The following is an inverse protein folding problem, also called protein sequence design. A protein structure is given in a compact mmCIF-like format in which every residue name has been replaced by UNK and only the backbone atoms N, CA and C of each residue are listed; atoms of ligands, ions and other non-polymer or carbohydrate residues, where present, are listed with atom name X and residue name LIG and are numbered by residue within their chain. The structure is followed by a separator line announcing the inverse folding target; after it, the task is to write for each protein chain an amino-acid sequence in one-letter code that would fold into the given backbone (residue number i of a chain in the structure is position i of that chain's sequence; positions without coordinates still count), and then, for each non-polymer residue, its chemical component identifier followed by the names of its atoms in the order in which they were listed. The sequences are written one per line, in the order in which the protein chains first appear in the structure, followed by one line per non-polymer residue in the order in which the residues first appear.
data_IF_858749638595
#
_entry.id   IF_858749638595
#
_cell.length_a   1.000
_cell.length_b   1.000
_cell.length_c   1.000
_cell.angle_alpha   90.00
_cell.angle_beta   90.00
_cell.angle_gamma   90.00
#
_symmetry.space_group_name_H-M   'P 1'
#
loop_
_entity.id
_entity.type
_entity.pdbx_description
1 polymer ?
#
# COMPACT_ATOMS: atom_id res chain seq x y z
N UNK A 1 24.63 -4.77 -16.17
CA UNK A 1 24.39 -3.34 -16.99
C UNK A 1 23.52 -2.85 -16.73
N UNK A 2 22.70 -3.79 -18.22
CA UNK A 2 21.52 -3.19 -18.59
C UNK A 2 20.11 -2.80 -17.51
N UNK A 3 20.23 -4.26 -16.60
CA UNK A 3 19.02 -3.83 -15.47
C UNK A 3 19.08 -2.81 -15.22
N UNK A 4 20.18 -2.29 -14.41
CA UNK A 4 20.04 -1.21 -13.68
C UNK A 4 20.09 0.15 -14.50
N UNK A 5 20.23 0.06 -16.11
CA UNK A 5 19.79 1.30 -16.75
C UNK A 5 18.39 1.88 -16.82
N UNK A 6 17.73 0.48 -17.10
CA UNK A 6 16.31 0.55 -17.29
C UNK A 6 15.58 1.05 -15.88
N UNK A 7 16.22 0.56 -14.83
CA UNK A 7 15.56 1.25 -13.00
C UNK A 7 15.94 2.81 -13.12
N UNK A 8 16.92 3.16 -13.78
CA UNK A 8 17.08 4.56 -13.72
C UNK A 8 16.40 5.25 -14.78
N UNK A 9 16.18 4.88 -15.54
CA UNK A 9 15.13 5.42 -16.93
C UNK A 9 13.56 5.28 -15.93
N UNK A 10 13.61 4.70 -15.07
CA UNK A 10 12.21 4.16 -14.84
C UNK A 10 11.98 5.49 -13.77
N UNK A 11 13.28 5.92 -13.00
CA UNK A 11 13.04 6.85 -12.19
C UNK A 11 13.04 8.04 -12.68
N UNK A 12 13.52 8.30 -13.67
CA UNK A 12 13.73 9.88 -14.28
C UNK A 12 12.30 10.21 -15.24
N UNK A 13 11.83 9.04 -15.76
CA UNK A 13 10.24 9.50 -16.32
C UNK A 13 9.72 9.49 -15.37
N UNK A 14 9.63 8.72 -14.35
CA UNK A 14 8.52 9.22 -12.99
C UNK A 14 8.90 10.92 -12.80
N UNK A 15 10.10 10.87 -12.21
CA UNK A 15 9.78 12.62 -11.93
C UNK A 15 10.09 13.53 -12.83
N UNK A 16 10.06 12.97 -13.93
CA UNK A 16 9.85 14.17 -15.18
C UNK A 16 8.03 14.07 -15.20
N UNK A 17 7.18 13.19 -15.14
CA UNK A 17 5.83 12.83 -15.47
C UNK A 17 5.30 14.18 -13.59
N UNK A 18 5.84 13.57 -12.99
CA UNK A 18 5.70 14.32 -11.50
C UNK A 18 5.63 16.10 -11.55
N UNK A 19 6.97 16.34 -12.06
CA UNK A 19 7.14 17.68 -12.60
C UNK A 19 6.49 18.19 -13.72
N UNK A 20 6.10 17.69 -14.82
CA UNK A 20 5.02 17.86 -15.59
C UNK A 20 3.31 18.22 -15.09
N UNK A 21 3.15 17.03 -14.15
CA UNK A 21 2.14 17.14 -13.80
C UNK A 21 1.72 18.26 -12.82
N UNK A 22 2.89 18.50 -12.20
CA UNK A 22 2.80 20.07 -10.96
C UNK A 22 2.46 21.14 -11.86
N UNK A 23 3.65 21.59 -12.91
CA UNK A 23 3.64 22.08 -13.40
C UNK A 23 2.55 22.72 -14.71
N UNK A 24 1.55 21.58 -15.20
CA UNK A 24 0.59 22.18 -15.39
C UNK A 24 -0.45 22.61 -14.58
N UNK A 25 -0.55 21.82 -13.56
CA UNK A 25 -1.21 22.26 -11.75
C UNK A 25 -1.07 24.01 -11.93
N UNK A 26 0.10 24.20 -11.36
CA UNK A 26 0.71 25.66 -11.70
C UNK A 26 -0.01 27.02 -12.22
N UNK A 27 0.11 26.07 -13.71
CA UNK A 27 -0.34 27.02 -14.98
C UNK A 27 -2.11 27.02 -14.72
N UNK A 28 -2.75 26.21 -14.54
CA UNK A 28 -3.78 26.40 -14.42
C UNK A 28 -4.69 26.73 -13.02
N UNK A 29 -4.22 27.22 -12.39
CA UNK A 29 -4.56 27.76 -10.86
C UNK A 29 -3.96 29.16 -10.89
N UNK A 30 -3.78 29.70 -11.77
CA UNK A 30 -3.27 31.25 -11.67
C UNK A 30 -1.95 31.22 -11.16
N UNK A 31 -0.98 30.45 -11.70
CA UNK A 31 0.62 30.64 -11.17
C UNK A 31 0.45 30.37 -9.49
N UNK A 32 -0.49 29.60 -8.89
CA UNK A 32 -0.28 29.74 -7.54
C UNK A 32 0.93 29.06 -6.84
N UNK A 33 1.68 29.46 -6.41
CA UNK A 33 2.91 28.66 -5.61
C UNK A 33 3.09 27.70 -4.59
N UNK A 34 1.79 27.07 -4.12
CA UNK A 34 1.58 26.39 -3.33
C UNK A 34 1.56 24.79 -4.04
N UNK A 35 1.54 24.55 -5.31
CA UNK A 35 1.72 23.68 -6.39
C UNK A 35 3.04 23.38 -6.38
N UNK A 36 3.69 24.30 -6.59
CA UNK A 36 5.23 24.26 -6.91
C UNK A 36 6.06 24.05 -5.25
N UNK A 37 5.36 24.12 -4.13
CA UNK A 37 5.88 23.53 -2.73
C UNK A 37 5.38 22.05 -2.56
N UNK A 38 4.35 22.00 -2.99
CA UNK A 38 3.79 20.33 -2.56
C UNK A 38 4.61 19.54 -3.28
N UNK A 39 5.08 20.11 -4.86
CA UNK A 39 5.65 19.19 -5.89
C UNK A 39 6.90 19.00 -4.83
N UNK A 40 7.91 19.95 -4.45
CA UNK A 40 9.37 19.54 -3.85
C UNK A 40 8.95 19.05 -2.59
N UNK A 41 8.31 18.65 -1.79
CA UNK A 41 7.41 18.45 -0.97
C UNK A 41 7.78 16.98 -0.90
N UNK A 42 6.88 16.70 -1.55
CA UNK A 42 6.36 15.00 -2.91
C UNK A 42 7.88 14.67 -3.22
N UNK A 43 8.58 15.57 -4.42
CA UNK A 43 9.79 15.23 -5.01
C UNK A 43 10.77 14.56 -4.03
N UNK A 44 11.16 15.06 -2.94
CA UNK A 44 12.28 15.07 -2.00
C UNK A 44 11.61 13.63 -1.19
N UNK A 45 10.42 12.86 -0.70
CA UNK A 45 9.47 12.18 -0.45
C UNK A 45 10.15 10.81 -0.96
N UNK A 46 9.32 10.92 -2.41
CA UNK A 46 9.73 9.62 -3.33
C UNK A 46 11.06 9.54 -3.80
N UNK A 47 11.80 9.96 -3.71
CA UNK A 47 13.16 10.28 -3.81
C UNK A 47 13.95 9.39 -2.69
N UNK A 48 13.57 9.69 -1.22
CA UNK A 48 14.02 9.39 -0.12
C UNK A 48 13.39 7.99 -0.06
N UNK A 49 12.29 7.39 -0.63
CA UNK A 49 11.52 6.53 -0.26
C UNK A 49 12.38 5.34 -1.70
N UNK A 50 12.80 6.00 -2.63
CA UNK A 50 13.71 4.51 -3.42
C UNK A 50 15.13 4.57 -2.98
N UNK A 51 15.60 5.43 -2.45
CA UNK A 51 17.27 5.16 -1.53
C UNK A 51 16.32 4.40 -0.64
N UNK A 52 16.30 4.79 0.11
CA UNK A 52 15.95 3.67 1.43
C UNK A 52 15.45 2.42 1.08
N UNK A 53 15.12 2.11 0.18
CA UNK A 53 14.46 1.21 -0.41
C UNK A 53 15.53 0.06 -0.57
N UNK A 54 16.75 0.67 -1.38
CA UNK A 54 17.88 0.42 -2.50
C UNK A 54 19.07 0.27 -1.43
N UNK A 55 18.71 0.35 -0.02
CA UNK A 55 19.75 0.85 1.37
C UNK A 55 19.37 -0.33 2.13
N UNK A 56 17.91 -0.43 2.43
CA UNK A 56 17.40 -1.08 3.59
C UNK A 56 17.03 -2.59 3.30
N UNK A 57 16.77 -2.65 1.80
CA UNK A 57 16.18 -3.79 1.41
C UNK A 57 16.64 -4.21 0.07
N UNK A 58 18.33 -4.44 -0.07
CA UNK A 58 18.76 -4.23 -1.65
C UNK A 58 18.31 -5.74 -2.08
N UNK A 59 17.54 -7.12 -1.69
CA UNK A 59 16.88 -7.45 -2.12
C UNK A 59 15.68 -7.80 -2.73
N UNK A 60 15.31 -6.50 -2.26
CA UNK A 60 13.66 -6.74 -2.49
C UNK A 60 13.55 -6.52 -4.14
N UNK A 61 12.66 -6.22 -5.43
CA UNK A 61 12.11 -6.09 -6.74
C UNK A 61 12.22 -4.29 -6.23
N UNK A 62 13.40 -4.10 -7.20
CA UNK A 62 13.56 -2.45 -7.78
C UNK A 62 12.23 -1.93 -8.34
N UNK A 63 11.60 -3.04 -9.31
CA UNK A 63 10.37 -2.99 -10.13
C UNK A 63 9.24 -2.63 -9.62
N UNK A 64 9.04 -3.46 -8.34
CA UNK A 64 8.00 -3.35 -7.55
C UNK A 64 7.64 -1.93 -7.12
N UNK A 65 9.10 -1.44 -6.32
CA UNK A 65 9.18 -0.20 -5.55
C UNK A 65 9.27 1.14 -6.39
N UNK A 66 9.89 0.57 -7.71
CA UNK A 66 9.87 2.19 -8.59
C UNK A 66 8.37 1.90 -8.94
N UNK A 67 7.25 1.28 -9.31
CA UNK A 67 6.12 1.18 -9.85
C UNK A 67 4.85 1.70 -8.56
N UNK A 68 5.62 0.95 -7.60
CA UNK A 68 5.18 1.95 -6.43
C UNK A 68 5.07 3.49 -6.06
N UNK A 69 6.21 3.62 -6.42
CA UNK A 69 6.30 5.26 -6.25
C UNK A 69 5.84 6.04 -8.19
N UNK A 70 5.70 5.42 -8.56
CA UNK A 70 5.13 5.91 -9.87
C UNK A 70 3.78 5.89 -9.62
N UNK A 71 2.96 5.49 -9.24
CA UNK A 71 1.49 5.18 -8.79
C UNK A 71 1.22 6.06 -7.90
N UNK A 72 1.99 6.32 -6.92
CA UNK A 72 1.60 7.51 -6.19
C UNK A 72 2.37 8.88 -6.38
N UNK A 73 2.77 9.16 -7.43
CA UNK A 73 3.68 10.48 -8.31
C UNK A 73 1.97 10.76 -8.82
N UNK A 74 1.61 9.68 -9.83
CA UNK A 74 0.45 10.32 -10.79
C UNK A 74 -0.84 10.31 -9.81
N UNK A 75 -0.97 9.40 -8.50
CA UNK A 75 -1.96 9.89 -7.54
C UNK A 75 -2.20 11.15 -7.19
N UNK A 76 -0.80 11.39 -6.56
CA UNK A 76 -0.87 12.85 -6.00
C UNK A 76 -1.29 13.80 -6.75
N UNK A 77 -0.82 14.00 -8.37
CA UNK A 77 -0.71 14.91 -9.46
C UNK A 77 -2.60 14.86 -9.45
N UNK A 78 -3.24 13.74 -9.55
CA UNK A 78 -4.35 13.86 -9.93
C UNK A 78 -4.82 14.10 -8.75
N UNK A 79 -5.31 13.51 -7.33
CA UNK A 79 -5.99 14.56 -6.29
C UNK A 79 -5.47 15.79 -5.93
N UNK A 80 -4.37 16.14 -6.18
CA UNK A 80 -4.56 18.06 -6.09
C UNK A 80 -5.02 18.21 -7.17
N UNK A 81 -5.77 18.20 -8.60
CA UNK A 81 -6.23 18.74 -9.55
C UNK A 81 -7.43 18.51 -8.86
N UNK A 82 -7.96 17.75 -7.89
CA UNK A 82 -9.12 17.74 -7.89
C UNK A 82 -9.49 17.75 -6.49
N UNK A 83 -8.56 18.23 -5.34
CA UNK A 83 -8.78 18.77 -4.44
C UNK A 83 -7.50 19.12 -3.69
N UNK A 84 -6.72 19.99 -3.59
CA UNK A 84 -5.46 20.59 -2.83
C UNK A 84 -5.44 20.13 -1.57
N UNK A 85 -6.36 20.33 -0.92
CA UNK A 85 -6.20 19.98 1.08
C UNK A 85 -6.56 18.40 0.76
N UNK A 86 -7.31 17.48 0.03
CA UNK A 86 -7.41 16.14 -0.07
C UNK A 86 -5.90 15.68 -0.40
N UNK A 87 -5.53 16.50 -1.66
CA UNK A 87 -4.16 15.48 -1.65
C UNK A 87 -3.07 16.09 -0.40
N UNK A 88 -2.95 16.81 0.35
CA UNK A 88 -2.48 17.10 1.83
C UNK A 88 -2.24 15.97 2.40
N UNK A 89 -3.34 15.93 2.87
CA UNK A 89 -4.33 14.76 3.63
C UNK A 89 -4.01 13.07 3.17
N UNK A 90 -4.11 12.91 2.19
CA UNK A 90 -3.41 11.73 1.44
C UNK A 90 -1.40 11.78 1.40
N UNK A 91 -1.57 12.34 0.91
CA UNK A 91 0.37 12.78 1.40
C UNK A 91 0.74 12.71 2.61
N UNK A 92 -0.15 12.50 3.78
CA UNK A 92 0.44 12.47 4.78
C UNK A 92 0.19 11.16 5.32
N UNK A 93 -1.00 10.88 4.63
CA UNK A 93 -1.51 9.20 5.15
C UNK A 93 -0.74 8.34 4.55
N UNK A 94 0.12 8.36 3.26
CA UNK A 94 0.80 7.44 2.30
C UNK A 94 2.42 7.89 2.60
N UNK A 95 3.25 8.68 3.40
CA UNK A 95 4.32 8.99 3.99
C UNK A 95 3.79 8.27 4.92
N UNK A 96 3.15 8.58 6.20
CA UNK A 96 3.04 7.27 7.34
C UNK A 96 3.16 5.93 7.32
N UNK A 97 1.93 5.82 6.38
CA UNK A 97 2.01 4.00 5.73
C UNK A 97 3.53 3.74 5.56
N UNK A 98 4.06 4.70 4.41
CA UNK A 98 4.97 4.37 3.99
C UNK A 98 6.57 3.94 5.05
N UNK A 99 6.55 4.94 5.96
CA UNK A 99 7.34 4.65 7.28
C UNK A 99 7.11 3.67 8.12
N UNK A 100 5.66 2.85 8.62
CA UNK A 100 5.48 1.93 9.31
C UNK A 100 5.54 0.66 8.08
N UNK A 101 5.81 0.60 7.05
CA UNK A 101 5.84 -0.17 6.20
C UNK A 101 7.58 -0.99 5.72
N UNK A 102 8.51 0.22 6.41
CA UNK A 102 9.64 -0.15 6.49
C UNK A 102 9.58 -0.73 7.83
N UNK A 103 8.69 -0.62 8.53
CA UNK A 103 9.43 -1.76 10.05
C UNK A 103 9.02 -3.07 10.19
N UNK A 104 7.94 -3.17 9.48
CA UNK A 104 7.29 -4.81 8.75
C UNK A 104 8.29 -5.67 8.96
N UNK A 105 9.15 -5.43 7.60
CA UNK A 105 10.06 -6.87 7.94
C UNK A 105 11.49 -6.84 8.76
N UNK A 106 11.33 -5.97 9.17
CA UNK A 106 12.12 -5.74 10.63
C UNK A 106 11.53 -6.68 11.90
N UNK A 107 9.79 -5.93 11.92
CA UNK A 107 9.69 -6.84 13.41
C UNK A 107 8.72 -8.46 12.77
N UNK A 108 8.67 -8.86 11.34
CA UNK A 108 8.38 -9.97 11.11
C UNK A 108 9.57 -11.09 11.44
N UNK A 109 11.09 -10.61 11.14
CA UNK A 109 11.90 -10.99 11.28
C UNK A 109 12.51 -11.33 13.05
N UNK A 110 11.96 -9.80 14.27
CA UNK A 110 12.53 -10.08 15.40
C UNK A 110 10.97 -11.02 16.05
N UNK A 111 9.94 -11.41 15.88
CA UNK A 111 8.95 -11.67 16.58
C UNK A 111 8.84 -13.03 15.57
N UNK A 112 9.47 -14.00 16.24
CA UNK A 112 9.25 -15.40 15.46
C UNK A 112 7.64 -16.02 15.96
N UNK A 113 6.88 -15.30 17.08
CA UNK A 113 5.51 -15.80 17.30
C UNK A 113 4.68 -15.70 16.09
N UNK A 114 4.64 -14.84 15.53
CA UNK A 114 4.20 -14.34 14.23
C UNK A 114 3.87 -15.35 13.52
N UNK A 115 4.81 -16.49 13.54
CA UNK A 115 5.33 -17.74 12.42
C UNK A 115 4.13 -18.58 12.79
N UNK A 116 3.61 -18.51 14.12
CA UNK A 116 2.53 -19.69 15.14
C UNK A 116 1.48 -19.33 14.79
N UNK A 117 0.70 -17.86 14.57
CA UNK A 117 -0.59 -17.25 14.70
C UNK A 117 -1.54 -18.01 13.73
N UNK A 118 -0.98 -18.81 12.88
CA UNK A 118 -1.79 -18.99 11.11
C UNK A 118 -3.27 -18.85 11.39
N UNK A 119 -3.43 -19.91 12.41
CA UNK A 119 -5.32 -19.87 12.43
C UNK A 119 -5.42 -18.68 13.29
N UNK A 120 -5.35 -18.05 14.28
CA UNK A 120 -5.45 -16.78 14.23
C UNK A 120 -5.56 -15.23 13.46
N UNK A 121 -5.10 -15.21 12.37
CA UNK A 121 -4.81 -14.59 11.35
C UNK A 121 -6.10 -15.22 9.85
N UNK A 122 -6.30 -16.34 9.75
CA UNK A 122 -7.81 -16.64 9.14
C UNK A 122 -9.26 -16.32 9.40
N UNK A 123 -8.58 -16.65 10.92
CA UNK A 123 -10.21 -16.60 11.75
C UNK A 123 -10.38 -15.03 11.80
N UNK A 124 -9.47 -14.15 12.30
CA UNK A 124 -9.65 -12.86 12.24
C UNK A 124 -10.41 -12.15 11.14
N UNK A 125 -9.23 -12.67 9.88
CA UNK A 125 -9.84 -12.15 8.30
C UNK A 125 -11.34 -12.70 8.12
N UNK A 126 -11.45 -14.19 8.76
CA UNK A 126 -13.18 -14.16 8.09
C UNK A 126 -14.05 -13.53 9.23
N UNK A 127 -13.87 -12.99 10.24
CA UNK A 127 -14.68 -12.33 11.24
C UNK A 127 -15.00 -10.63 10.93
N UNK A 128 -13.61 -10.24 10.55
CA UNK A 128 -13.67 -8.97 9.62
C UNK A 128 -14.40 -8.86 8.47
N UNK A 129 -14.35 -10.03 7.63
CA UNK A 129 -15.07 -10.22 6.52
C UNK A 129 -16.78 -10.08 6.99
N UNK A 130 -16.98 -11.07 7.65
CA UNK A 130 -18.74 -11.15 8.44
C UNK A 130 -19.06 -9.96 8.63
N UNK A 131 -17.83 -9.40 9.79
CA UNK A 131 -18.46 -8.06 10.46
C UNK A 131 -18.99 -7.21 9.02
N UNK A 132 -18.29 -6.66 7.71
CA UNK A 132 -18.67 -5.93 6.63
C UNK A 132 -19.68 -6.73 5.93
N UNK A 133 -19.89 -7.22 6.16
CA UNK A 133 -21.24 -8.08 5.89
C UNK A 133 -22.76 -7.15 6.10
N UNK A 134 -22.59 -6.89 7.64
CA UNK A 134 -23.37 -6.30 8.37
C UNK A 134 -23.45 -4.99 8.89
N UNK A 135 -22.26 -4.34 8.02
CA UNK A 135 -22.36 -3.32 7.87
C UNK A 135 -23.11 -2.01 6.90
N UNK A 136 -23.14 -0.93 7.14
CA UNK A 136 -24.35 -0.10 5.79
C UNK A 136 -23.53 0.06 4.81
N UNK A 137 -24.58 0.20 3.17
CA UNK A 137 -24.11 -0.13 1.91
C UNK A 137 -23.80 1.94 2.39
N UNK A 138 -21.88 1.47 1.17
CA UNK A 138 -21.89 2.98 0.60
C UNK A 138 -21.51 2.47 -0.81
N UNK A 139 -22.11 3.31 -1.67
CA UNK A 139 -22.45 3.06 -2.79
C UNK A 139 -23.41 1.86 -3.56
N UNK A 140 -24.15 0.99 -2.43
CA UNK A 140 -24.57 -0.09 -3.26
C UNK A 140 -23.50 -1.03 -2.30
N UNK A 141 -22.45 -1.29 -2.17
CA UNK A 141 -21.92 -1.92 -1.48
C UNK A 141 -21.43 -2.35 0.21
N UNK A 142 -21.18 -3.03 0.67
CA UNK A 142 -20.87 -3.49 2.20
C UNK A 142 -19.40 -3.32 2.29
N UNK A 143 -18.20 -1.94 1.55
CA UNK A 143 -17.14 -1.82 1.89
C UNK A 143 -16.39 -1.04 2.99
N UNK A 144 -17.31 -0.31 3.74
CA UNK A 144 -16.54 0.74 4.35
C UNK A 144 -17.45 0.44 6.06
N UNK A 145 -16.42 0.40 6.75
CA UNK A 145 -17.26 0.82 8.39
C UNK A 145 -16.85 2.77 8.50
N UNK A 146 -17.84 3.14 8.75
CA UNK A 146 -17.73 4.44 9.07
C UNK A 146 -17.62 4.58 11.08
N UNK A 147 -16.52 4.77 10.88
CA UNK A 147 -15.97 5.24 12.59
C UNK A 147 -15.84 6.70 13.03
N UNK A 148 -17.21 7.02 13.04
CA UNK A 148 -17.33 8.94 12.90
C UNK A 148 -16.28 9.64 11.46
N UNK A 149 -15.05 10.60 12.23
CA UNK A 149 -15.53 11.07 10.96
C UNK A 149 -14.16 9.99 9.96
N UNK A 150 -13.90 9.03 10.66
CA UNK A 150 -12.88 8.31 9.68
C UNK A 150 -13.42 7.03 9.07
N UNK A 151 -13.43 7.13 7.58
CA UNK A 151 -14.04 5.22 7.37
C UNK A 151 -12.79 4.49 7.24
N UNK A 152 -12.89 3.64 7.49
CA UNK A 152 -11.81 2.24 7.40
C UNK A 152 -12.56 1.39 6.61
N UNK A 153 -11.68 0.72 5.47
CA UNK A 153 -11.31 -0.64 4.47
C UNK A 153 -11.61 -1.22 5.16
N UNK A 154 -12.44 -2.35 5.87
CA UNK A 154 -11.66 -3.61 6.65
C UNK A 154 -11.10 -4.60 5.55
N UNK A 155 -11.78 -4.73 4.43
CA UNK A 155 -10.82 -6.00 3.11
C UNK A 155 -9.40 -5.18 3.31
N UNK A 156 -8.83 -3.73 3.13
CA UNK A 156 -7.30 -3.65 2.83
C UNK A 156 -6.75 -4.57 4.42
N UNK A 157 -7.25 -4.66 5.46
CA UNK A 157 -6.72 -5.13 6.76
C UNK A 157 -6.73 -6.95 6.33
N UNK A 158 -8.06 -7.21 5.62
CA UNK A 158 -8.20 -8.63 5.22
C UNK A 158 -7.16 -8.95 4.67
N UNK A 159 -6.92 -8.57 3.47
CA UNK A 159 -5.59 -8.84 2.18
C UNK A 159 -4.41 -8.98 3.76
N UNK A 160 -3.64 -8.35 4.46
CA UNK A 160 -2.72 -8.24 5.17
C UNK A 160 -2.54 -9.87 5.90
N UNK A 161 -3.98 -9.69 6.57
CA UNK A 161 -4.12 -10.92 7.51
C UNK A 161 -4.29 -12.34 6.62
N UNK A 162 -4.78 -12.27 5.31
CA UNK A 162 -4.87 -13.71 4.45
C UNK A 162 -3.33 -13.96 3.81
N UNK A 163 -2.01 -12.41 3.92
CA UNK A 163 -1.41 -13.01 3.13
C UNK A 163 -0.30 -13.64 4.73
N UNK A 164 -0.69 -12.88 5.74
CA UNK A 164 0.21 -13.58 7.38
C UNK A 164 -0.34 -15.42 7.37
N UNK A 165 -1.90 -15.51 7.01
CA UNK A 165 -2.29 -16.65 7.38
C UNK A 165 -1.66 -17.80 5.72
N UNK A 166 -1.90 -17.17 5.11
CA UNK A 166 -1.19 -18.09 3.95
C UNK A 166 0.28 -18.73 4.06
N UNK A 167 1.15 -17.35 4.42
CA UNK A 167 2.42 -17.51 4.44
C UNK A 167 2.63 -18.35 6.03
N UNK A 168 2.34 -17.86 7.32
CA UNK A 168 2.22 -18.99 8.31
C UNK A 168 2.07 -20.25 7.69
N UNK A 169 0.68 -20.67 7.16
CA UNK A 169 0.50 -22.16 7.39
C UNK A 169 1.37 -23.01 6.42
N UNK A 170 1.96 -22.43 5.49
CA UNK A 170 2.55 -22.41 4.19
C UNK A 170 4.41 -22.97 4.76
N UNK A 171 4.49 -22.66 6.15
CA UNK A 171 5.99 -22.58 6.31
C UNK A 171 5.86 -23.71 7.49
N UNK A 172 4.76 -24.67 7.53
CA UNK A 172 5.12 -25.65 8.18
C UNK A 172 4.94 -26.95 7.24
N UNK A 173 5.72 -27.72 7.73
CA UNK A 173 5.49 -29.28 7.05
C UNK A 173 4.06 -30.10 7.09
N UNK A 174 3.12 -29.93 5.99
CA UNK A 174 1.61 -29.59 5.50
C UNK A 174 1.30 -30.93 4.87
N UNK A 175 0.55 -31.95 6.11
CA UNK A 175 -0.10 -33.17 5.20
C UNK A 175 -1.11 -32.63 4.27
N UNK A 176 -1.44 -32.94 3.18
CA UNK A 176 -2.22 -33.57 2.44
C UNK A 176 -3.62 -32.81 2.79
N UNK A 177 -4.58 -33.55 4.21
CA UNK A 177 -5.81 -32.77 4.59
C UNK A 177 -5.74 -31.25 5.12
N UNK A 178 -4.15 -30.61 5.77
CA UNK A 178 -3.91 -29.48 6.05
C UNK A 178 -4.00 -28.66 5.32
N UNK A 179 -3.12 -29.25 3.77
CA UNK A 179 -2.97 -28.22 2.36
C UNK A 179 -4.47 -27.84 2.43
N UNK A 180 -5.34 -29.05 1.84
CA UNK A 180 -6.88 -28.71 1.31
C UNK A 180 -8.24 -27.26 2.37
N UNK A 181 -7.67 -28.33 4.12
CA UNK A 181 -7.91 -27.37 4.71
C UNK A 181 -8.09 -25.65 4.25
N UNK A 182 -6.36 -25.96 4.55
CA UNK A 182 -5.92 -24.41 3.83
C UNK A 182 -6.66 -23.49 2.82
N UNK A 183 -6.36 -24.26 1.90
CA UNK A 183 -6.91 -23.88 0.65
C UNK A 183 -8.42 -23.60 0.50
N UNK A 184 -9.35 -24.31 0.90
CA UNK A 184 -10.80 -24.01 1.69
C UNK A 184 -11.20 -22.24 2.22
N UNK A 185 -10.52 -22.72 3.34
CA UNK A 185 -10.43 -21.19 3.92
C UNK A 185 -9.88 -20.19 3.31
N UNK A 186 -8.78 -20.44 2.36
CA UNK A 186 -7.95 -19.11 1.69
C UNK A 186 -8.85 -18.89 0.88
N UNK A 187 -10.23 -20.14 -0.10
CA UNK A 187 -10.86 -19.67 -0.89
C UNK A 187 -12.14 -19.15 -0.21
N UNK A 188 -12.28 -19.10 1.03
CA UNK A 188 -13.50 -18.90 1.64
C UNK A 188 -13.34 -17.41 1.78
N UNK A 189 -11.89 -16.87 2.11
CA UNK A 189 -11.84 -15.37 2.09
C UNK A 189 -11.76 -15.02 0.92
N UNK A 190 -11.95 -15.12 -0.31
CA UNK A 190 -12.06 -14.54 -1.60
C UNK A 190 -13.25 -14.79 -2.00
N UNK A 191 -14.48 -15.16 -1.72
CA UNK A 191 -15.71 -15.35 -2.20
C UNK A 191 -16.70 -14.73 -1.16
N UNK A 192 -16.14 -14.31 0.23
CA UNK A 192 -16.89 -13.16 1.00
C UNK A 192 -16.75 -11.90 0.74
#
# INVERSE_FOLDING_TARGET
QKRGKIYFTQNVLMFIIHLLGYLILYILNDEDMKYIMLYFVQFIYLFVVVMIYDVLYPKASRLLVNNMCMLMAIGFVMIARLDFDKCIKQFAIAATGTILTFFIPWLLKRVRSFRNFGWLYGISGLVLLILVLFSGKVFGANLVLSLGPVSVQPGEFVKILYVLFVASMFNKSITFKQTVLVTVLAAAHVLV
#
